data_IF_262203195913
#
_entry.id   IF_262203195913
#
_cell.length_a   1.000
_cell.length_b   1.000
_cell.length_c   1.000
_cell.angle_alpha   90.00
_cell.angle_beta   90.00
_cell.angle_gamma   90.00
#
_symmetry.space_group_name_H-M   'P 1'
#
loop_
_entity.id
_entity.type
_entity.pdbx_description
1 polymer ?
#
# COMPACT_ATOMS: atom_id res chain seq x y z
N UNK A 1 7.80 -7.94 -2.26
CA UNK A 1 7.43 -9.14 -1.74
C UNK A 1 5.79 -9.08 -2.21
N UNK A 2 5.07 -10.46 -2.11
CA UNK A 2 3.96 -10.52 -2.94
C UNK A 2 3.15 -12.58 -2.27
N UNK A 3 1.79 -12.07 -1.78
CA UNK A 3 1.35 -13.41 -1.58
C UNK A 3 1.25 -14.66 -3.12
N UNK A 4 1.64 -15.50 -2.10
CA UNK A 4 1.26 -16.70 -2.93
C UNK A 4 -0.64 -16.99 -3.04
N UNK A 5 -0.74 -17.85 -4.34
CA UNK A 5 -2.31 -17.92 -4.06
C UNK A 5 -2.53 -18.52 -2.88
N UNK A 6 -4.17 -18.21 -2.35
CA UNK A 6 -5.17 -18.25 -1.36
C UNK A 6 -4.16 -17.69 -0.10
N UNK A 7 -3.67 -16.48 -0.31
CA UNK A 7 -2.79 -16.05 0.55
C UNK A 7 -3.43 -14.32 0.47
N UNK A 8 -3.12 -13.72 2.04
CA UNK A 8 -2.88 -12.25 1.63
C UNK A 8 -1.71 -11.59 2.62
N UNK A 9 -1.23 -10.61 2.81
CA UNK A 9 -0.28 -10.03 3.15
C UNK A 9 -1.05 -8.73 4.02
N UNK A 10 -0.02 -8.91 5.63
CA UNK A 10 -0.13 -8.00 6.20
C UNK A 10 1.22 -7.63 6.84
N UNK A 11 1.49 -6.15 6.53
CA UNK A 11 2.70 -5.48 6.68
C UNK A 11 2.89 -4.63 7.75
N UNK A 12 3.63 -5.24 9.00
CA UNK A 12 4.13 -4.47 10.06
C UNK A 12 5.37 -4.26 10.82
N UNK A 13 5.65 -3.20 10.92
CA UNK A 13 7.19 -2.71 12.07
C UNK A 13 7.60 -3.59 13.00
N UNK A 14 6.49 -4.20 13.75
CA UNK A 14 6.53 -5.38 14.84
C UNK A 14 6.78 -7.05 14.20
N UNK A 15 7.68 -7.59 14.20
CA UNK A 15 7.93 -8.62 14.23
C UNK A 15 7.58 -9.92 15.07
N UNK A 16 7.00 -9.98 16.50
CA UNK A 16 6.70 -10.27 17.12
C UNK A 16 5.15 -10.62 17.20
N UNK A 17 4.50 -10.41 16.27
CA UNK A 17 2.69 -10.82 15.61
C UNK A 17 2.76 -12.46 15.66
N UNK A 18 1.39 -12.90 17.02
CA UNK A 18 1.42 -14.23 16.59
C UNK A 18 -0.13 -14.25 16.30
N UNK A 19 -0.75 -13.40 16.52
CA UNK A 19 -2.20 -13.56 15.81
C UNK A 19 -2.78 -11.74 15.81
N UNK A 20 -3.42 -11.73 14.99
CA UNK A 20 -4.10 -10.92 14.44
C UNK A 20 -5.48 -10.45 15.27
N UNK A 21 -6.00 -9.45 15.63
CA UNK A 21 -7.44 -9.29 16.40
C UNK A 21 -8.25 -8.00 15.76
N UNK A 22 -9.15 -8.76 15.16
CA UNK A 22 -9.95 -7.61 14.39
C UNK A 22 -10.43 -6.38 15.45
N UNK A 23 -9.84 -5.44 14.96
CA UNK A 23 -10.09 -3.84 15.85
C UNK A 23 -10.41 -2.55 14.56
N UNK A 24 -11.28 -1.93 15.14
CA UNK A 24 -11.41 -0.46 14.67
C UNK A 24 -9.99 0.36 14.14
N UNK A 25 -9.75 0.65 12.98
CA UNK A 25 -8.44 1.23 12.81
C UNK A 25 -8.72 2.73 12.95
N UNK A 26 -7.60 3.22 13.80
CA UNK A 26 -7.57 4.72 14.19
C UNK A 26 -8.27 5.54 12.85
N UNK A 27 -7.81 5.27 11.64
CA UNK A 27 -7.24 6.12 9.97
C UNK A 27 -8.67 5.48 9.58
N UNK A 28 -9.40 4.84 9.86
CA UNK A 28 -10.82 4.38 8.67
C UNK A 28 -11.79 5.13 9.18
N UNK A 29 -13.07 4.84 8.39
CA UNK A 29 -13.97 5.50 8.56
C UNK A 29 -15.12 4.32 8.91
N UNK A 30 -14.72 2.96 8.42
CA UNK A 30 -15.12 1.46 9.05
C UNK A 30 -15.37 1.59 11.04
N UNK A 31 -16.88 1.34 10.90
CA UNK A 31 -17.30 1.17 12.39
C UNK A 31 -17.00 -0.22 13.59
N UNK A 32 -17.14 -1.00 12.37
CA UNK A 32 -16.85 -2.45 12.54
C UNK A 32 -15.34 -3.08 12.90
N UNK A 33 -14.88 -3.56 13.87
CA UNK A 33 -13.78 -3.97 13.77
C UNK A 33 -13.19 -5.12 12.42
N UNK A 34 -11.83 -5.17 11.98
CA UNK A 34 -11.70 -6.07 11.04
C UNK A 34 -9.85 -6.32 11.34
N UNK A 35 -9.63 -7.54 11.15
CA UNK A 35 -8.02 -7.78 11.35
C UNK A 35 -8.51 -7.44 9.38
N UNK A 36 -7.22 -6.59 9.24
CA UNK A 36 -6.63 -6.08 7.99
C UNK A 36 -5.43 -6.80 6.83
N UNK A 37 -5.71 -6.64 5.95
CA UNK A 37 -4.77 -7.23 4.85
C UNK A 37 -4.68 -6.86 3.26
N UNK A 38 -4.12 -7.22 2.88
CA UNK A 38 -4.00 -6.34 1.57
C UNK A 38 -3.82 -8.21 0.21
N UNK A 39 -4.07 -7.79 -0.51
CA UNK A 39 -3.96 -9.07 -2.15
C UNK A 39 -2.41 -8.49 -2.51
N UNK A 40 -2.01 -9.27 -3.77
CA UNK A 40 -0.80 -9.11 -4.52
C UNK A 40 -0.87 -7.69 -5.16
N UNK A 41 -2.01 -6.97 -5.52
CA UNK A 41 -2.10 -6.08 -6.70
C UNK A 41 -1.75 -5.09 -5.24
N UNK A 42 -2.33 -4.47 -4.57
CA UNK A 42 -2.01 -4.16 -3.43
C UNK A 42 -1.28 -3.83 -2.23
N UNK A 43 -0.31 -4.94 -2.52
CA UNK A 43 0.85 -5.31 -1.74
C UNK A 43 2.04 -4.01 -1.67
N UNK A 44 2.32 -3.84 -2.99
CA UNK A 44 3.34 -2.78 -2.92
C UNK A 44 2.59 -1.24 -2.36
N UNK A 45 2.06 -1.17 -2.19
CA UNK A 45 0.93 0.25 -1.11
C UNK A 45 1.55 -0.05 -0.23
N UNK A 46 1.66 -0.67 0.38
CA UNK A 46 2.23 -0.84 1.88
C UNK A 46 4.02 -1.21 2.12
N UNK A 47 4.72 -1.21 0.87
CA UNK A 47 6.06 -1.36 1.18
C UNK A 47 6.68 0.10 1.52
N UNK A 48 5.95 0.76 3.07
CA UNK A 48 6.26 1.87 3.94
C UNK A 48 6.58 2.02 4.90
N UNK A 49 7.26 2.44 5.58
CA UNK A 49 6.95 2.75 6.52
C UNK A 49 5.73 3.42 7.51
N UNK A 50 5.10 2.75 8.40
CA UNK A 50 3.83 2.89 9.04
C UNK A 50 3.07 4.23 8.72
N UNK A 51 3.83 4.89 9.38
CA UNK A 51 3.09 6.39 9.51
C UNK A 51 3.38 6.88 8.35
N UNK A 52 3.78 7.09 7.20
CA UNK A 52 4.62 7.98 5.96
C UNK A 52 3.52 8.18 5.17
N UNK A 53 2.91 9.27 4.67
CA UNK A 53 1.75 9.98 4.09
C UNK A 53 2.78 9.67 2.48
N UNK A 54 1.41 8.98 2.07
CA UNK A 54 1.84 8.42 0.32
C UNK A 54 0.90 9.23 -0.82
N UNK A 55 1.05 9.40 -1.78
CA UNK A 55 0.01 9.18 -2.75
C UNK A 55 0.72 8.43 -3.85
N UNK A 56 -0.46 7.78 -4.36
CA UNK A 56 0.02 6.52 -5.47
C UNK A 56 -0.66 6.99 -6.83
N UNK A 57 -0.49 6.76 -7.76
CA UNK A 57 -1.75 6.62 -9.34
C UNK A 57 -0.98 5.48 -9.65
N UNK A 58 -2.32 4.94 -10.50
CA UNK A 58 -1.34 3.41 -11.19
C UNK A 58 -2.26 3.58 -12.77
N UNK A 59 -2.30 3.18 -14.03
CA UNK A 59 -2.69 3.07 -15.03
C UNK A 59 -3.97 2.20 -14.74
N UNK A 60 -5.09 2.36 -15.24
CA UNK A 60 -6.37 1.40 -14.87
C UNK A 60 -6.82 1.07 -16.62
N UNK A 61 -8.08 0.77 -16.40
CA UNK A 61 -8.86 0.77 -17.97
C UNK A 61 -9.45 1.51 -18.50
N UNK A 62 -9.68 3.09 -17.71
CA UNK A 62 -10.22 4.00 -18.27
C UNK A 62 -8.94 5.14 -18.46
N UNK A 63 -7.51 4.64 -18.45
CA UNK A 63 -6.72 5.80 -17.93
C UNK A 63 -6.45 6.22 -19.76
N UNK A 64 -6.26 7.60 -20.16
CA UNK A 64 -6.04 8.45 -20.49
C UNK A 64 -4.94 8.16 -21.01
N UNK A 65 -4.46 8.34 -22.21
CA UNK A 65 -2.86 8.78 -22.99
C UNK A 65 -2.08 9.90 -22.67
N UNK A 66 -3.22 11.00 -22.53
CA UNK A 66 -2.66 11.88 -21.90
C UNK A 66 -2.28 12.45 -20.01
N UNK A 67 -3.06 11.57 -19.46
CA UNK A 67 -3.57 11.66 -18.13
C UNK A 67 -2.10 10.42 -17.77
N UNK A 68 -1.84 9.74 -18.38
CA UNK A 68 -0.49 8.78 -18.15
C UNK A 68 0.40 9.46 -18.09
N UNK A 69 0.81 9.76 -19.57
CA UNK A 69 1.95 11.13 -20.29
C UNK A 69 1.99 12.15 -19.08
N UNK A 70 1.34 12.94 -18.61
CA UNK A 70 1.21 14.21 -17.61
C UNK A 70 1.85 13.50 -16.13
N UNK A 71 0.96 11.85 -16.00
CA UNK A 71 0.97 12.01 -13.80
C UNK A 71 2.05 10.88 -13.97
N UNK A 72 2.63 9.79 -14.96
CA UNK A 72 3.32 8.99 -14.38
C UNK A 72 4.64 9.28 -15.55
N UNK A 73 4.13 9.97 -16.63
CA UNK A 73 5.66 10.81 -17.59
C UNK A 73 6.29 9.41 -18.07
N UNK A 74 7.72 9.96 -18.47
CA UNK A 74 8.68 9.25 -19.41
C UNK A 74 9.80 8.03 -18.58
N UNK A 75 9.47 7.89 -17.20
CA UNK A 75 10.04 6.93 -16.25
C UNK A 75 9.32 5.62 -16.82
N UNK A 76 9.65 4.45 -16.03
CA UNK A 76 9.70 2.82 -17.00
C UNK A 76 8.44 2.78 -15.81
N UNK A 77 7.57 1.26 -16.21
CA UNK A 77 5.99 0.96 -15.49
C UNK A 77 5.20 1.94 -15.91
N UNK A 78 3.77 1.63 -15.34
CA UNK A 78 2.53 1.98 -15.39
C UNK A 78 2.09 2.39 -13.77
N UNK A 79 3.11 2.65 -13.22
CA UNK A 79 2.34 3.08 -11.53
C UNK A 79 3.61 4.17 -10.90
N UNK A 80 3.35 5.14 -10.23
CA UNK A 80 4.07 6.09 -9.58
C UNK A 80 3.82 5.98 -8.62
N UNK A 81 4.71 5.93 -6.71
CA UNK A 81 4.28 6.41 -5.60
C UNK A 81 5.22 7.53 -5.15
N UNK A 82 4.42 8.80 -4.76
CA UNK A 82 5.22 9.56 -4.20
C UNK A 82 4.74 9.55 -2.84
N UNK A 83 6.20 10.71 -1.94
CA UNK A 83 6.47 10.65 -0.63
C UNK A 83 7.23 11.97 -0.76
N UNK A 84 6.82 12.31 0.53
CA UNK A 84 7.93 14.03 0.67
C UNK A 84 9.05 13.19 1.10
N UNK A 85 10.25 14.65 1.07
CA UNK A 85 11.73 14.29 1.07
C UNK A 85 12.28 14.10 2.83
N UNK A 86 11.12 14.31 3.97
CA UNK A 86 11.48 14.18 5.13
C UNK A 86 11.14 12.55 5.36
N UNK A 87 10.86 11.73 4.45
CA UNK A 87 10.54 10.25 4.96
C UNK A 87 11.25 9.03 4.16
N UNK A 88 12.48 10.31 3.34
CA UNK A 88 13.62 9.51 2.69
C UNK A 88 14.29 8.73 3.57
N UNK A 89 14.96 9.09 4.78
CA UNK A 89 15.54 8.44 5.57
C UNK A 89 14.63 7.39 6.61
N UNK A 90 13.72 7.28 6.79
CA UNK A 90 12.96 6.45 7.47
C UNK A 90 12.14 5.32 6.42
N UNK A 91 12.38 5.46 5.30
CA UNK A 91 12.16 4.23 4.11
C UNK A 91 13.22 3.69 3.97
N UNK A 92 14.38 3.93 4.31
CA UNK A 92 16.42 3.70 3.70
C UNK A 92 16.21 2.19 5.41
N UNK A 93 15.46 3.55 6.08
CA UNK A 93 16.40 2.41 7.55
C UNK A 93 15.04 1.69 8.17
N UNK A 94 13.94 1.86 7.71
CA UNK A 94 12.71 0.88 8.64
C UNK A 94 12.82 -0.70 8.39
N UNK A 95 12.39 -1.60 9.34
CA UNK A 95 12.90 -3.10 9.41
C UNK A 95 11.13 -2.93 9.13
N UNK A 96 9.93 -3.70 7.68
CA UNK A 96 9.17 -3.85 7.22
C UNK A 96 9.14 -5.38 7.40
N UNK A 97 8.01 -6.42 7.99
CA UNK A 97 7.89 -8.00 7.93
C UNK A 97 6.54 -7.88 7.06
N UNK A 98 6.76 -8.59 6.51
CA UNK A 98 5.51 -9.21 5.94
C UNK A 98 4.90 -10.79 6.97
N UNK A 99 3.64 -10.45 6.87
CA UNK A 99 2.97 -11.76 7.51
C UNK A 99 1.94 -12.22 6.62
N UNK A 100 2.33 -13.47 5.75
CA UNK A 100 1.27 -14.54 5.17
C UNK A 100 0.10 -14.57 6.04
N UNK A 101 -1.03 -14.68 5.42
CA UNK A 101 -2.12 -14.51 6.36
C UNK A 101 -3.20 -15.95 5.11
N UNK A 102 -3.59 -16.90 5.58
CA UNK A 102 -4.51 -17.80 4.75
C UNK A 102 -5.55 -16.78 4.21
N UNK A 103 -5.97 -16.47 2.78
CA UNK A 103 -7.06 -15.53 2.41
C UNK A 103 -8.30 -15.81 2.91
N UNK A 104 -8.98 -17.42 3.12
CA UNK A 104 -10.39 -17.72 3.26
C UNK A 104 -10.94 -16.61 4.24
N UNK A 105 -10.77 -16.44 5.69
CA UNK A 105 -11.42 -15.90 6.47
C UNK A 105 -11.51 -14.21 5.78
N UNK A 106 -11.05 -13.96 4.66
CA UNK A 106 -11.18 -12.36 4.17
C UNK A 106 -11.84 -12.17 3.54
N UNK A 107 -12.49 -11.51 3.41
CA UNK A 107 -13.22 -10.70 1.91
C UNK A 107 -13.04 -9.77 1.50
N UNK A 108 -12.83 -8.98 0.74
CA UNK A 108 -12.63 -7.70 -0.39
C UNK A 108 -13.49 -6.77 0.44
N UNK A 109 -12.97 -5.33 0.65
CA UNK A 109 -13.91 -4.46 1.29
C UNK A 109 -13.45 -3.23 0.38
N UNK A 110 -14.32 -2.34 0.21
CA UNK A 110 -14.39 -0.92 -0.61
C UNK A 110 -15.54 -1.10 -2.18
N UNK A 111 -15.70 0.05 -2.40
CA UNK A 111 -16.71 0.06 -3.85
C UNK A 111 -16.50 1.34 -4.08
N UNK A 112 -16.36 1.56 -5.63
CA UNK A 112 -16.58 0.13 -6.60
C UNK A 112 -15.45 -0.56 -6.75
N UNK A 113 -14.31 -0.28 -6.35
CA UNK A 113 -13.21 -1.18 -6.17
C UNK A 113 -12.46 -1.31 -4.42
N UNK A 114 -12.78 -2.61 -4.22
CA UNK A 114 -11.85 -3.00 -3.21
C UNK A 114 -10.61 -2.56 -2.94
N UNK A 115 -10.27 -1.82 -1.71
CA UNK A 115 -8.96 -1.40 -1.68
C UNK A 115 -8.58 -1.73 -0.57
N UNK A 116 -9.00 -3.09 0.16
CA UNK A 116 -8.70 -3.69 1.22
C UNK A 116 -8.96 -5.35 1.46
N UNK A 117 -8.72 -6.16 1.92
CA UNK A 117 -9.12 -7.71 2.22
C UNK A 117 -9.07 -7.61 3.90
N UNK A 118 -10.16 -7.86 4.49
CA UNK A 118 -11.26 -8.04 5.62
C UNK A 118 -11.42 -8.80 6.24
N UNK A 119 -11.07 -9.35 7.60
CA UNK A 119 -11.30 -10.22 8.20
C UNK A 119 -12.22 -9.99 9.91
N UNK A 120 -13.48 -10.41 9.96
CA UNK A 120 -14.00 -10.28 11.24
C UNK A 120 -13.31 -11.25 12.68
N UNK A 121 -12.85 -12.15 12.23
CA UNK A 121 -12.62 -13.34 13.39
C UNK A 121 -10.89 -12.86 13.36
N UNK A 122 -10.20 -13.29 14.69
CA UNK A 122 -9.19 -13.63 14.74
C UNK A 122 -7.88 -14.85 13.93
N UNK A 123 -6.90 -14.00 13.14
CA UNK A 123 -6.27 -14.58 12.34
C UNK A 123 -4.92 -14.94 12.57
N UNK A 124 -4.37 -16.38 12.84
CA UNK A 124 -3.05 -16.55 12.81
C UNK A 124 -2.39 -16.33 11.46
N UNK A 125 -0.81 -16.17 11.21
CA UNK A 125 -0.56 -16.30 10.21
C UNK A 125 0.48 -17.44 10.14
N UNK A 126 0.44 -17.78 8.73
CA UNK A 126 0.86 -19.03 8.65
C UNK A 126 2.52 -19.36 8.55
N UNK A 127 3.02 -18.77 8.94
CA UNK A 127 4.48 -18.71 9.35
C UNK A 127 5.35 -17.57 10.07
N UNK A 128 6.30 -17.64 10.50
CA UNK A 128 7.24 -16.71 10.75
C UNK A 128 7.24 -15.34 9.68
N UNK A 129 7.07 -13.74 10.08
CA UNK A 129 7.22 -12.79 9.57
C UNK A 129 8.48 -12.95 8.48
N UNK A 130 8.36 -12.26 7.26
CA UNK A 130 9.57 -12.68 6.29
C UNK A 130 9.96 -10.94 6.28
N UNK A 131 10.98 -10.86 6.28
CA UNK A 131 11.86 -9.52 6.18
C UNK A 131 11.51 -8.46 4.66
N UNK A 132 10.63 -8.02 4.28
CA UNK A 132 10.36 -7.15 3.07
C UNK A 132 12.17 -6.65 2.43
N UNK A 133 12.96 -6.38 3.28
CA UNK A 133 14.46 -5.94 2.96
C UNK A 133 14.33 -4.71 2.27
N UNK A 134 14.98 -4.08 1.37
CA UNK A 134 15.09 -2.68 1.08
C UNK A 134 13.92 -2.62 0.07
N UNK A 135 13.42 -1.54 0.96
CA UNK A 135 12.14 -1.03 -0.27
C UNK A 135 12.20 -0.39 -1.28
N UNK A 136 13.08 0.57 -1.19
CA UNK A 136 14.07 1.32 -3.20
C UNK A 136 13.76 0.43 -3.76
N UNK A 137 14.32 -0.93 -3.67
CA UNK A 137 14.69 -2.08 -4.81
C UNK A 137 13.23 -2.78 -4.84
N UNK A 138 12.31 -3.04 -3.67
CA UNK A 138 11.16 -3.29 -3.59
C UNK A 138 10.67 -2.78 -5.34
N UNK A 139 10.43 -1.49 -4.76
CA UNK A 139 9.91 -0.46 -5.74
C UNK A 139 10.27 -0.63 -7.43
N UNK A 140 11.91 -0.98 -7.45
CA UNK A 140 12.36 -0.51 -8.33
C UNK A 140 12.08 -1.66 -9.73
N UNK A 141 12.32 -3.28 -8.64
CA UNK A 141 12.02 -4.37 -8.95
C UNK A 141 10.57 -4.77 -9.74
N UNK A 142 9.83 -3.87 -8.92
CA UNK A 142 8.35 -3.89 -9.40
C UNK A 142 7.53 -2.79 -10.30
N UNK A 143 8.81 -2.01 -11.01
CA UNK A 143 8.74 -1.10 -12.20
C UNK A 143 8.00 -0.58 -11.61
N UNK A 144 7.80 0.05 -10.25
CA UNK A 144 6.94 1.24 -9.64
C UNK A 144 7.87 2.36 -9.30
N UNK A 145 7.76 3.61 -9.80
CA UNK A 145 8.68 4.61 -9.94
C UNK A 145 8.24 5.48 -8.69
N UNK A 146 9.34 5.86 -7.75
CA UNK A 146 9.42 5.88 -6.44
C UNK A 146 9.14 7.67 -6.47
N UNK A 147 8.96 8.74 -6.34
CA UNK A 147 9.09 10.09 -6.32
C UNK A 147 9.17 10.79 -4.87
N UNK A 148 10.20 11.74 -4.96
CA UNK A 148 10.54 12.56 -3.72
C UNK A 148 10.05 13.84 -4.27
N UNK A 149 9.13 14.14 -3.04
CA UNK A 149 8.65 15.68 -3.32
C UNK A 149 8.57 16.92 -2.00
N UNK A 150 8.88 17.60 -2.36
CA UNK A 150 8.64 18.77 -0.97
C UNK A 150 7.23 18.93 -0.42
N UNK A 151 6.28 18.92 -1.48
CA UNK A 151 4.90 19.06 -0.89
C UNK A 151 4.05 17.94 -1.75
N UNK A 152 3.46 16.98 -1.03
CA UNK A 152 2.72 15.71 -1.77
C UNK A 152 1.36 16.44 -2.20
N UNK A 153 0.86 17.43 -1.81
CA UNK A 153 -0.99 18.18 -1.82
C UNK A 153 -0.97 18.17 -3.66
N UNK A 154 0.19 19.15 -4.09
CA UNK A 154 -0.06 19.30 -5.47
C UNK A 154 -0.24 18.29 -6.84
N UNK A 155 0.92 17.40 -6.16
CA UNK A 155 1.01 16.14 -6.66
C UNK A 155 -0.19 15.53 -6.54
N UNK A 156 -1.21 14.94 -5.54
CA UNK A 156 -2.05 14.22 -4.91
C UNK A 156 -3.28 15.37 -5.93
N UNK A 157 -3.36 16.64 -5.64
CA UNK A 157 -4.67 16.70 -6.41
C UNK A 157 -4.73 16.78 -7.95
N UNK A 158 -3.49 16.45 -8.95
CA UNK A 158 -3.31 16.20 -10.37
C UNK A 158 -3.91 14.86 -9.99
N UNK A 159 -3.50 13.96 -9.60
CA UNK A 159 -3.86 12.42 -9.23
C UNK A 159 -5.35 12.14 -9.12
N UNK A 160 -6.09 13.20 -8.13
CA UNK A 160 -7.45 12.81 -8.36
C UNK A 160 -8.24 13.41 -9.08
N UNK A 161 -7.61 14.05 -9.90
CA UNK A 161 -8.07 15.04 -10.69
C UNK A 161 -8.06 14.17 -12.43
N UNK A 162 -7.31 13.05 -12.28
CA UNK A 162 -7.04 12.37 -13.42
C UNK A 162 -7.97 11.18 -13.57
N UNK A 163 -7.50 10.51 -15.03
CA UNK A 163 -8.63 9.52 -15.22
C UNK A 163 -7.54 7.73 -14.73
N UNK A 164 -6.48 8.33 -13.84
CA UNK A 164 -5.91 7.04 -13.23
C UNK A 164 -6.34 6.72 -12.34
N UNK A 165 -6.03 4.82 -11.83
CA UNK A 165 -6.82 4.79 -10.63
C UNK A 165 -5.30 5.40 -9.08
N UNK A 166 -5.97 5.77 -7.96
CA UNK A 166 -5.35 5.81 -7.24
C UNK A 166 -5.56 5.53 -5.49
N UNK A 167 -4.38 5.43 -5.19
CA UNK A 167 -4.63 5.47 -3.45
C UNK A 167 -3.74 6.68 -2.43
N UNK A 168 -4.64 7.36 -2.09
CA UNK A 168 -3.96 8.14 -0.48
C UNK A 168 -3.99 7.14 0.48
N UNK A 169 -2.80 7.43 1.21
CA UNK A 169 -2.56 6.24 2.58
C UNK A 169 -2.12 7.77 3.65
N UNK A 170 -2.58 7.85 4.53
CA UNK A 170 -1.99 9.12 6.09
C UNK A 170 -1.87 9.87 5.13
N UNK A 171 -1.97 10.76 4.39
CA UNK A 171 -2.44 12.06 3.46
C UNK A 171 -2.83 12.91 4.88
N UNK A 172 -3.30 12.53 5.93
CA UNK A 172 -3.47 13.53 7.04
C UNK A 172 -2.37 13.87 7.53
N UNK A 173 -1.16 12.96 7.58
CA UNK A 173 0.06 13.21 8.85
C UNK A 173 0.96 14.24 7.97
N UNK A 174 0.58 14.82 7.22
CA UNK A 174 1.16 15.84 6.29
C UNK A 174 1.17 17.33 6.96
#
# INVERSE_FOLDING_TARGET
>A
MRPEPGQVLHFSEDPAITRFVPHVAATTQYTEPYVWAVDAARAPAYWFPRQCPRAMAWVGPTTTAADRDRIIGAGCGDRVHAIEYDWLCALQTVKLFAYRLPETPFRPLGEPVPHAMVATEPVEPLGPPEPVGDLLRCHAAAGIQLRLLDDLWPFWDEVIASTLEFSGIRLRNL
#
